data_IF_305137232552
#
_entry.id   IF_305137232552
#
_cell.length_a   1.000
_cell.length_b   1.000
_cell.length_c   1.000
_cell.angle_alpha   90.00
_cell.angle_beta   90.00
_cell.angle_gamma   90.00
#
_symmetry.space_group_name_H-M   'P 1'
#
loop_
_entity.id
_entity.type
_entity.pdbx_description
1 polymer ?
#
# COMPACT_ATOMS: atom_id res chain seq x y z
N UNK A 1 -24.10 37.67 -0.20
CA UNK A 1 -23.63 37.11 -1.60
C UNK A 1 -22.41 36.01 -1.31
N UNK A 2 -22.11 34.89 -1.50
CA UNK A 2 -20.63 34.02 -1.31
C UNK A 2 -20.37 33.99 -2.76
N UNK A 3 -19.25 34.49 -2.98
CA UNK A 3 -18.34 34.76 -3.95
C UNK A 3 -17.55 33.81 -3.58
N UNK A 4 -17.62 32.29 -4.52
CA UNK A 4 -16.67 31.20 -4.75
C UNK A 4 -15.66 31.75 -5.68
N UNK A 5 -14.37 31.96 -6.02
CA UNK A 5 -13.49 31.83 -6.83
C UNK A 5 -12.72 30.62 -7.05
N UNK A 6 -13.16 29.99 -7.83
CA UNK A 6 -12.03 28.15 -8.35
C UNK A 6 -11.67 28.89 -9.62
N UNK A 7 -9.96 28.64 -9.00
CA UNK A 7 -8.67 28.75 -10.11
C UNK A 7 -8.25 27.33 -9.87
N UNK A 8 -7.45 26.92 -11.10
CA UNK A 8 -7.00 25.31 -12.15
C UNK A 8 -5.04 25.98 -11.55
N UNK A 9 -4.73 25.04 -10.53
CA UNK A 9 -3.32 24.99 -10.72
C UNK A 9 -2.45 24.24 -11.09
N UNK A 10 -1.53 24.66 -11.63
CA UNK A 10 -0.20 23.54 -11.92
C UNK A 10 0.58 23.23 -10.87
N UNK A 11 1.22 22.25 -10.44
CA UNK A 11 2.15 21.83 -9.56
C UNK A 11 3.49 20.83 -10.03
N UNK A 12 4.66 21.47 -9.89
CA UNK A 12 5.98 20.38 -10.49
C UNK A 12 6.12 20.21 -9.30
N UNK A 13 6.89 18.78 -9.07
CA UNK A 13 7.59 18.36 -7.98
C UNK A 13 9.52 18.56 -8.14
N UNK A 14 9.66 19.28 -7.49
CA UNK A 14 11.32 19.24 -7.95
C UNK A 14 12.00 18.28 -6.30
N UNK A 15 11.20 17.52 -6.16
CA UNK A 15 11.59 16.78 -5.00
C UNK A 15 10.93 15.60 -4.95
N UNK A 16 11.16 14.21 -4.04
CA UNK A 16 9.93 13.48 -3.86
C UNK A 16 9.10 13.94 -2.62
N UNK A 17 7.62 13.57 -3.27
CA UNK A 17 6.59 13.93 -2.30
C UNK A 17 5.31 13.01 -2.02
N UNK A 18 5.48 12.95 -0.23
CA UNK A 18 4.90 11.94 0.00
C UNK A 18 3.01 12.79 0.40
N UNK A 19 2.05 12.02 0.23
CA UNK A 19 1.24 12.03 0.48
C UNK A 19 0.60 11.06 1.79
N UNK A 20 0.36 11.02 3.26
CA UNK A 20 -0.03 10.08 3.61
C UNK A 20 -1.46 9.72 3.67
N UNK A 21 -1.81 8.85 3.98
CA UNK A 21 -2.87 7.79 4.11
C UNK A 21 -3.17 7.69 5.72
N UNK A 22 -2.34 7.75 6.32
CA UNK A 22 -2.26 7.17 8.28
C UNK A 22 -2.47 6.03 7.95
N UNK A 23 -1.93 4.98 6.88
CA UNK A 23 -1.76 3.54 6.88
C UNK A 23 -0.22 3.17 7.60
N UNK A 24 -0.01 2.20 8.21
CA UNK A 24 1.37 1.83 8.38
C UNK A 24 1.45 0.46 7.51
N UNK A 25 2.64 0.93 6.91
CA UNK A 25 3.24 -0.16 6.02
C UNK A 25 3.97 -1.32 6.65
N UNK A 26 3.57 -2.21 7.40
CA UNK A 26 4.10 -3.10 8.29
C UNK A 26 4.88 -4.25 7.56
N UNK A 27 6.53 -4.46 7.85
CA UNK A 27 7.20 -5.04 6.96
C UNK A 27 6.77 -6.55 6.94
N UNK A 28 5.25 -7.27 7.00
CA UNK A 28 5.50 -7.79 7.08
C UNK A 28 4.49 -8.26 5.61
N UNK A 29 3.93 -7.11 5.47
CA UNK A 29 2.86 -6.64 4.15
C UNK A 29 3.94 -6.76 2.39
N UNK A 30 5.16 -6.94 3.17
CA UNK A 30 5.91 -6.89 1.52
C UNK A 30 7.22 -7.08 1.72
N UNK A 31 7.88 -7.44 0.42
CA UNK A 31 9.20 -8.13 0.05
C UNK A 31 9.62 -7.32 -1.24
N UNK A 32 11.41 -6.95 -0.46
CA UNK A 32 12.09 -6.38 -1.36
C UNK A 32 12.68 -7.84 -2.36
N UNK A 33 12.68 -7.59 -3.57
CA UNK A 33 13.12 -8.15 -4.24
C UNK A 33 13.63 -7.99 -5.86
N UNK A 34 14.93 -7.76 -6.34
CA UNK A 34 15.14 -7.63 -7.85
C UNK A 34 15.20 -5.97 -7.45
N UNK A 35 15.55 -5.44 -6.64
CA UNK A 35 15.55 -3.61 -6.35
C UNK A 35 14.40 -3.06 -6.23
N UNK A 36 13.11 -3.88 -6.09
CA UNK A 36 11.86 -3.40 -6.36
C UNK A 36 11.46 -3.88 -4.69
N UNK A 37 10.16 -3.00 -3.99
CA UNK A 37 9.38 -3.40 -3.40
C UNK A 37 8.37 -3.75 -3.95
N UNK A 38 7.30 -4.74 -3.90
CA UNK A 38 6.64 -5.58 -3.69
C UNK A 38 5.65 -5.84 -2.43
N UNK A 39 4.51 -4.88 -2.61
CA UNK A 39 3.26 -5.24 -1.49
C UNK A 39 2.40 -6.60 -1.51
N UNK A 40 2.66 -7.00 -0.66
CA UNK A 40 1.73 -9.18 -0.73
C UNK A 40 0.51 -7.93 -0.40
N UNK A 41 -0.74 -8.63 -1.38
CA UNK A 41 -2.28 -8.38 -1.10
C UNK A 41 -2.39 -9.93 -0.41
N UNK A 42 -2.98 -10.01 0.70
CA UNK A 42 -3.17 -10.83 1.69
C UNK A 42 -4.41 -11.86 0.94
N UNK A 43 -5.23 -11.46 0.25
CA UNK A 43 -6.23 -12.42 -0.37
C UNK A 43 -5.43 -12.70 -1.89
N UNK A 44 -4.90 -12.10 -2.51
CA UNK A 44 -3.89 -12.81 -3.76
C UNK A 44 -2.85 -13.66 -2.96
N UNK A 45 -2.32 -13.34 -2.32
CA UNK A 45 -1.34 -14.08 -1.63
C UNK A 45 -1.69 -15.73 -0.49
N UNK A 46 -2.74 -15.60 -0.35
CA UNK A 46 -3.56 -16.89 0.52
C UNK A 46 -4.46 -17.64 -0.84
N UNK A 47 -4.72 -17.38 -2.22
CA UNK A 47 -5.07 -17.99 -3.44
C UNK A 47 -3.67 -18.42 -4.08
N UNK A 48 -2.43 -17.85 -4.03
CA UNK A 48 -1.43 -18.43 -4.53
C UNK A 48 -0.84 -19.63 -3.78
N UNK A 49 -0.93 -19.61 -2.20
CA UNK A 49 -0.44 -20.61 -1.49
C UNK A 49 -1.24 -21.93 -1.66
N UNK A 50 -0.17 -23.45 -1.90
CA UNK A 50 -0.65 -24.30 -1.79
C UNK A 50 -0.75 -24.76 -0.15
N UNK A 51 -1.41 -26.12 -0.12
CA UNK A 51 -2.02 -26.42 1.63
C UNK A 51 -0.84 -26.64 2.02
N UNK A 52 0.46 -26.86 1.33
CA UNK A 52 1.70 -27.08 2.72
C UNK A 52 2.75 -25.98 3.12
N UNK A 53 1.78 -25.10 1.98
CA UNK A 53 2.66 -23.40 2.22
C UNK A 53 1.76 -22.62 3.37
N UNK A 54 0.37 -22.82 3.36
CA UNK A 54 -0.01 -22.30 4.17
C UNK A 54 0.40 -22.76 5.17
N UNK A 55 0.77 -22.11 6.32
CA UNK A 55 0.71 -22.70 7.73
C UNK A 55 -0.54 -23.05 8.78
N UNK A 56 -0.78 -23.43 10.18
CA UNK A 56 -1.59 -22.97 11.01
C UNK A 56 -2.31 -22.39 10.53
N UNK A 57 -3.52 -22.17 10.23
CA UNK A 57 -4.22 -21.34 10.28
C UNK A 57 -4.17 -20.57 11.75
N UNK A 58 -3.72 -19.52 12.32
CA UNK A 58 -3.56 -18.86 13.79
C UNK A 58 -5.10 -18.02 13.64
N UNK A 59 -6.03 -18.98 14.91
CA UNK A 59 -7.46 -18.40 14.51
C UNK A 59 -6.92 -16.94 15.84
N UNK A 60 -7.38 -16.09 15.15
CA UNK A 60 -7.21 -14.67 15.42
C UNK A 60 -8.39 -14.40 16.28
N UNK A 61 -8.61 -14.37 17.94
CA UNK A 61 -9.77 -14.36 18.56
C UNK A 61 -10.29 -13.18 18.01
#
# INVERSE_FOLDING_TARGET
>A
MNHVDIRRIGITTLSPVHVGCDEVFEPTGFVIADGLLHLLDPAVLAGALDAREKGPAHQTQ
#
